data_IF_764110407698
#
_entry.id   IF_764110407698
#
_cell.length_a   1.000
_cell.length_b   1.000
_cell.length_c   1.000
_cell.angle_alpha   90.00
_cell.angle_beta   90.00
_cell.angle_gamma   90.00
#
_symmetry.space_group_name_H-M   'P 1'
#
loop_
_entity.id
_entity.type
_entity.pdbx_description
1 polymer ?
#
# COMPACT_ATOMS: atom_id res chain seq x y z
N UNK A 1 38.82 -41.25 43.48
CA UNK A 1 38.23 -41.32 42.40
C UNK A 1 36.78 -40.91 41.86
N UNK A 2 36.70 -39.68 41.39
CA UNK A 2 35.81 -39.88 40.34
C UNK A 2 34.00 -39.76 40.76
N UNK A 3 33.27 -38.82 40.62
CA UNK A 3 32.53 -38.51 39.81
C UNK A 3 30.99 -38.89 39.79
N UNK A 4 29.96 -38.22 39.28
CA UNK A 4 29.36 -36.87 38.95
C UNK A 4 28.37 -35.86 39.73
N UNK A 5 28.49 -34.58 39.38
CA UNK A 5 27.54 -33.64 39.33
C UNK A 5 26.80 -33.86 38.43
N UNK A 6 25.24 -33.52 39.14
CA UNK A 6 24.11 -32.98 38.80
C UNK A 6 23.52 -31.59 38.71
N UNK A 7 24.52 -30.38 37.67
CA UNK A 7 23.92 -28.98 37.42
C UNK A 7 22.88 -29.13 36.67
N UNK A 8 21.30 -28.50 37.13
CA UNK A 8 20.44 -28.20 36.35
C UNK A 8 20.97 -27.02 35.72
N UNK A 9 21.47 -26.72 35.05
CA UNK A 9 21.59 -25.26 33.73
C UNK A 9 20.12 -25.07 33.53
N UNK A 10 19.85 -23.97 34.23
CA UNK A 10 18.37 -23.32 33.56
C UNK A 10 18.85 -23.05 32.31
N UNK A 11 18.44 -23.47 31.16
CA UNK A 11 18.25 -22.41 29.70
C UNK A 11 17.50 -21.66 30.27
N UNK A 12 17.78 -20.18 30.47
CA UNK A 12 17.22 -18.93 29.79
C UNK A 12 16.78 -19.03 28.60
N UNK A 13 15.68 -19.06 28.34
CA UNK A 13 15.28 -18.64 27.03
C UNK A 13 15.52 -17.33 27.15
N UNK A 14 16.75 -17.14 26.01
CA UNK A 14 16.80 -15.87 25.57
C UNK A 14 15.55 -15.27 24.93
N UNK A 15 15.11 -13.91 25.47
CA UNK A 15 13.94 -13.24 23.69
C UNK A 15 14.85 -13.39 22.88
N UNK A 16 14.50 -13.56 21.70
CA UNK A 16 14.80 -13.39 20.29
C UNK A 16 15.08 -11.78 19.96
N UNK A 17 16.63 -11.37 19.87
CA UNK A 17 16.80 -10.10 19.61
C UNK A 17 16.20 -9.57 18.41
N UNK A 18 14.87 -8.90 18.61
CA UNK A 18 13.84 -8.33 17.62
C UNK A 18 15.48 -7.43 16.89
N UNK A 19 15.73 -7.74 15.92
CA UNK A 19 16.90 -6.61 15.15
C UNK A 19 15.87 -5.46 15.01
N UNK A 20 15.91 -4.40 15.78
CA UNK A 20 15.85 -3.14 15.66
C UNK A 20 15.93 -2.70 14.01
N UNK A 21 15.31 -2.23 12.95
CA UNK A 21 15.70 -2.49 11.49
C UNK A 21 15.58 -1.13 11.11
N UNK A 22 15.25 0.40 11.98
CA UNK A 22 15.93 1.32 11.13
C UNK A 22 15.57 2.46 12.04
N UNK A 23 17.00 3.24 12.26
CA UNK A 23 16.90 4.81 13.16
C UNK A 23 15.46 5.55 12.52
N UNK A 24 14.71 5.99 13.73
CA UNK A 24 13.44 6.93 13.09
C UNK A 24 14.03 8.46 13.89
N UNK A 25 14.92 8.59 14.52
CA UNK A 25 15.14 9.76 14.88
C UNK A 25 16.38 10.67 14.17
N UNK A 26 15.82 11.34 12.88
CA UNK A 26 16.45 12.65 12.29
C UNK A 26 15.71 12.50 10.95
N UNK A 27 14.69 14.03 11.22
CA UNK A 27 14.46 14.03 9.84
C UNK A 27 15.40 14.61 8.49
N UNK A 28 16.49 13.79 8.62
CA UNK A 28 17.55 14.02 7.50
C UNK A 28 18.06 12.41 7.37
N UNK A 29 17.35 11.54 8.00
CA UNK A 29 17.58 10.09 7.50
C UNK A 29 17.00 9.89 6.20
N UNK A 30 16.90 9.49 4.92
CA UNK A 30 16.96 9.41 4.14
C UNK A 30 17.32 7.62 3.32
N UNK A 31 16.27 7.21 2.92
CA UNK A 31 16.89 5.78 2.68
C UNK A 31 16.58 5.36 1.17
N UNK A 32 17.02 4.35 0.62
CA UNK A 32 17.28 4.59 -0.83
C UNK A 32 16.76 3.27 -1.58
N UNK A 33 15.74 3.48 -2.66
CA UNK A 33 15.59 2.48 -3.21
C UNK A 33 15.93 2.74 -5.33
N UNK A 34 16.54 1.79 -5.58
CA UNK A 34 16.69 1.55 -7.33
C UNK A 34 15.54 0.81 -7.57
N UNK A 35 15.46 1.20 -8.62
CA UNK A 35 14.02 0.92 -9.18
C UNK A 35 14.85 0.45 -10.31
N UNK A 36 14.88 -1.20 -10.24
CA UNK A 36 15.55 -2.09 -10.87
C UNK A 36 15.18 -2.02 -12.53
N UNK A 37 13.33 -2.70 -12.71
CA UNK A 37 12.69 -2.56 -13.83
C UNK A 37 11.61 -1.99 -12.91
N UNK A 38 11.06 -1.00 -14.29
CA UNK A 38 9.52 -0.74 -14.63
C UNK A 38 9.54 -1.04 -15.87
N UNK A 39 8.24 -1.41 -15.88
CA UNK A 39 7.42 -1.70 -17.41
C UNK A 39 5.79 -1.40 -16.92
N UNK A 40 5.22 -0.27 -17.81
CA UNK A 40 4.03 0.07 -17.73
C UNK A 40 3.61 -0.83 -19.19
N UNK A 41 2.15 -1.39 -18.89
CA UNK A 41 1.28 -1.79 -20.21
C UNK A 41 -0.18 -1.30 -20.78
N UNK A 42 -0.53 -0.43 -21.28
CA UNK A 42 -1.93 0.14 -21.33
C UNK A 42 -2.79 -0.65 -23.05
N UNK A 43 -3.62 -0.82 -23.13
CA UNK A 43 -4.45 0.06 -24.02
C UNK A 43 -4.30 0.94 -25.05
N UNK A 44 -3.88 0.84 -26.95
CA UNK A 44 -4.67 2.23 -27.14
C UNK A 44 -5.88 2.53 -26.74
N UNK A 45 -5.69 4.01 -27.16
CA UNK A 45 -6.84 4.65 -26.95
C UNK A 45 -8.44 4.89 -27.33
N UNK A 46 -8.15 3.58 -28.55
CA UNK A 46 -9.48 3.10 -29.32
C UNK A 46 -10.35 1.95 -28.50
N UNK A 47 -9.61 1.91 -27.36
CA UNK A 47 -10.06 0.18 -26.73
C UNK A 47 -10.71 0.75 -25.42
N UNK A 48 -11.40 1.61 -25.19
CA UNK A 48 -11.79 2.27 -24.15
C UNK A 48 -12.61 1.36 -22.71
N UNK A 49 -12.22 -0.15 -22.66
CA UNK A 49 -12.37 -0.93 -21.77
C UNK A 49 -11.49 -2.12 -21.35
N UNK A 50 -10.38 -1.85 -21.79
CA UNK A 50 -9.43 -2.76 -21.40
C UNK A 50 -8.39 -2.56 -20.14
N UNK A 51 -7.80 -3.15 -19.94
CA UNK A 51 -6.73 -3.13 -18.58
C UNK A 51 -5.34 -2.50 -18.82
N UNK A 52 -4.84 -1.55 -17.99
CA UNK A 52 -3.50 -1.46 -17.91
C UNK A 52 -2.72 -1.62 -16.78
N UNK A 53 -1.64 -2.50 -16.72
CA UNK A 53 -0.57 -3.29 -15.76
C UNK A 53 0.43 -2.10 -15.29
N UNK A 54 0.97 -1.86 -14.63
CA UNK A 54 2.42 -1.52 -13.65
C UNK A 54 2.83 -2.41 -13.34
N UNK A 55 4.23 -2.74 -13.60
CA UNK A 55 5.32 -3.76 -12.98
C UNK A 55 6.42 -3.27 -12.52
N UNK A 56 6.84 -3.11 -11.67
CA UNK A 56 8.01 -2.19 -10.65
C UNK A 56 8.75 -3.27 -9.88
N UNK A 57 9.91 -3.38 -10.09
CA UNK A 57 11.16 -4.36 -9.18
C UNK A 57 11.76 -3.19 -8.71
N UNK A 58 11.87 -3.26 -7.23
CA UNK A 58 12.43 -2.58 -6.06
C UNK A 58 13.75 -3.15 -5.51
N UNK A 59 15.01 -2.73 -5.69
CA UNK A 59 15.93 -3.11 -4.83
C UNK A 59 16.36 -2.31 -3.83
N UNK A 60 16.92 -2.39 -2.18
CA UNK A 60 17.56 -1.47 -1.27
C UNK A 60 19.18 -1.69 -2.17
N UNK A 61 20.01 -1.27 -1.48
CA UNK A 61 21.41 -1.27 -1.81
C UNK A 61 22.10 -2.36 -0.91
N UNK A 62 20.97 -3.29 0.13
CA UNK A 62 21.42 -4.26 1.54
C UNK A 62 20.12 -5.48 1.18
N UNK A 63 19.79 -5.78 0.05
CA UNK A 63 18.57 -6.05 -0.16
C UNK A 63 17.22 -5.86 1.18
N UNK A 64 15.77 -5.64 0.67
CA UNK A 64 15.64 -7.37 0.03
C UNK A 64 15.24 -6.55 -1.60
N UNK A 65 14.24 -7.41 -2.24
CA UNK A 65 13.52 -7.12 -3.53
C UNK A 65 12.45 -7.19 -3.14
N UNK A 66 11.32 -6.14 -4.33
CA UNK A 66 10.22 -5.99 -4.49
C UNK A 66 9.38 -5.98 -5.44
N UNK A 67 8.29 -6.95 -5.65
CA UNK A 67 7.57 -6.63 -7.26
C UNK A 67 6.28 -5.82 -6.51
N UNK A 68 6.84 -4.61 -7.32
CA UNK A 68 4.94 -4.02 -7.09
C UNK A 68 4.25 -4.08 -8.73
N UNK A 69 3.56 -5.03 -8.99
CA UNK A 69 2.64 -5.15 -9.85
C UNK A 69 1.01 -4.80 -9.39
N UNK A 70 0.61 -4.25 -10.19
CA UNK A 70 -0.84 -3.77 -10.39
C UNK A 70 -1.77 -3.48 -11.84
N UNK A 71 -3.13 -3.98 -11.66
CA UNK A 71 -3.76 -3.89 -12.73
C UNK A 71 -4.99 -3.44 -12.55
N UNK A 72 -5.60 -2.25 -13.04
CA UNK A 72 -6.42 -1.57 -13.46
C UNK A 72 -7.14 -0.90 -14.79
N UNK A 73 -8.51 -0.49 -14.51
CA UNK A 73 -9.30 -0.22 -15.54
C UNK A 73 -8.37 1.08 -16.49
N UNK A 74 -8.38 1.00 -17.89
CA UNK A 74 -7.51 2.58 -18.30
C UNK A 74 -8.49 3.85 -18.00
N UNK A 75 -9.25 3.57 -17.62
CA UNK A 75 -10.19 4.61 -17.59
C UNK A 75 -9.89 5.67 -16.13
N UNK A 76 -8.82 4.65 -15.44
CA UNK A 76 -8.62 5.02 -13.75
C UNK A 76 -6.91 5.71 -14.16
N UNK A 77 -6.21 4.71 -14.97
CA UNK A 77 -4.63 5.26 -15.67
C UNK A 77 -4.56 6.59 -16.42
N UNK A 78 -5.97 6.98 -16.87
CA UNK A 78 -5.47 8.35 -17.64
C UNK A 78 -4.93 8.39 -18.56
N UNK A 79 -4.50 7.34 -19.07
CA UNK A 79 -3.63 7.57 -20.06
C UNK A 79 -3.08 8.61 -21.41
N UNK A 80 -4.62 8.50 -21.67
CA UNK A 80 -5.07 9.81 -22.62
C UNK A 80 -5.44 10.94 -22.22
N UNK A 81 -6.10 10.78 -20.76
CA UNK A 81 -6.61 12.07 -20.46
C UNK A 81 -6.37 12.55 -19.14
N UNK A 82 -5.09 12.69 -18.56
CA UNK A 82 -4.76 12.98 -17.60
C UNK A 82 -5.62 12.57 -16.10
N UNK A 83 -6.03 11.36 -16.29
CA UNK A 83 -6.86 10.90 -15.51
C UNK A 83 -6.45 11.45 -14.13
N UNK A 84 -7.48 12.36 -13.33
CA UNK A 84 -6.84 12.70 -11.87
C UNK A 84 -6.08 11.91 -10.12
N UNK A 85 -6.41 10.62 -10.87
CA UNK A 85 -6.27 9.59 -9.70
C UNK A 85 -4.66 8.88 -9.62
N UNK A 86 -4.19 8.68 -8.14
CA UNK A 86 -3.23 8.38 -7.80
C UNK A 86 -3.66 6.98 -7.56
N UNK A 87 -2.90 5.74 -8.21
CA UNK A 87 -3.10 4.61 -8.29
C UNK A 87 -2.04 3.70 -7.02
N UNK A 88 -2.06 3.36 -6.05
CA UNK A 88 -1.03 2.38 -5.41
C UNK A 88 -1.49 0.97 -5.27
N UNK A 89 -0.13 0.63 -5.33
CA UNK A 89 0.22 -0.86 -5.34
C UNK A 89 0.89 -1.15 -4.17
N UNK A 90 0.28 -2.16 -3.89
CA UNK A 90 1.23 -2.73 -2.51
C UNK A 90 2.73 -3.52 -3.23
N UNK A 91 3.60 -3.84 -2.37
CA UNK A 91 4.96 -4.47 -2.93
C UNK A 91 5.29 -5.52 -2.03
N UNK A 92 5.26 -6.59 -2.90
CA UNK A 92 5.83 -8.31 -2.38
C UNK A 92 6.87 -8.32 -2.53
N UNK A 93 7.19 -8.91 -1.12
CA UNK A 93 8.75 -9.40 -0.65
C UNK A 93 8.94 -10.54 -2.00
N UNK A 94 9.52 -10.29 -2.37
CA UNK A 94 9.81 -11.82 -3.43
C UNK A 94 10.80 -12.95 -2.46
N UNK A 95 11.09 -13.12 -1.26
CA UNK A 95 12.19 -13.88 -0.98
C UNK A 95 13.70 -13.93 -0.65
N UNK A 96 13.88 -12.57 -1.71
CA UNK A 96 15.14 -12.28 -1.65
C UNK A 96 15.84 -12.03 -0.60
N UNK A 97 16.48 -11.90 0.02
CA UNK A 97 17.44 -10.80 1.08
C UNK A 97 16.33 -10.88 1.98
N UNK A 98 17.39 -10.32 3.45
CA UNK A 98 16.37 -9.75 4.53
C UNK A 98 15.60 -9.02 4.87
N UNK A 99 14.59 -8.19 4.76
CA UNK A 99 13.93 -7.08 4.45
C UNK A 99 14.01 -6.38 6.12
N UNK A 100 14.39 -4.65 6.15
CA UNK A 100 14.51 -3.88 7.25
C UNK A 100 12.93 -3.71 7.22
N UNK A 101 12.21 -3.40 5.98
CA UNK A 101 10.71 -2.82 6.14
C UNK A 101 9.53 -3.98 6.22
N UNK A 102 8.88 -3.90 6.91
CA UNK A 102 7.50 -4.16 7.20
C UNK A 102 6.64 -4.22 5.87
N UNK A 103 6.56 -3.19 5.11
CA UNK A 103 5.77 -2.73 4.55
C UNK A 103 6.64 -1.59 3.49
N UNK A 104 6.15 -2.23 2.00
CA UNK A 104 6.33 -1.41 0.35
C UNK A 104 5.46 -1.15 -0.37
N UNK A 105 4.75 0.29 -0.62
CA UNK A 105 4.09 0.60 -1.77
C UNK A 105 4.36 1.36 -2.42
N UNK A 106 3.89 1.54 -3.85
CA UNK A 106 4.01 2.26 -5.05
C UNK A 106 2.83 2.92 -5.54
N UNK A 107 3.25 3.87 -5.61
CA UNK A 107 1.72 5.15 -6.52
C UNK A 107 2.80 5.62 -7.52
N UNK A 108 1.54 5.64 -9.02
CA UNK A 108 1.97 6.49 -10.17
C UNK A 108 0.60 7.62 -10.25
N UNK A 109 1.19 8.58 -10.18
CA UNK A 109 0.42 10.09 -11.26
C UNK A 109 1.05 9.92 -12.36
N UNK A 110 0.07 9.93 -13.26
CA UNK A 110 0.34 9.23 -14.74
C UNK A 110 0.74 11.31 -15.18
N UNK A 111 -0.26 11.69 -14.44
CA UNK A 111 -0.74 12.92 -15.41
C UNK A 111 1.05 13.96 -15.27
N UNK A 112 1.29 13.71 -14.05
CA UNK A 112 2.55 14.55 -13.30
C UNK A 112 3.43 13.59 -13.97
N UNK A 113 3.86 12.52 -14.19
CA UNK A 113 4.78 10.99 -14.67
C UNK A 113 5.50 11.25 -12.75
N UNK A 114 4.61 11.28 -12.06
CA UNK A 114 5.84 10.68 -10.35
C UNK A 114 5.40 9.71 -10.19
N UNK A 115 6.08 9.15 -9.74
CA UNK A 115 6.34 7.70 -8.52
C UNK A 115 6.73 8.18 -7.46
N UNK A 116 5.49 7.50 -6.41
CA UNK A 116 5.56 7.60 -5.35
C UNK A 116 6.08 6.14 -4.94
N UNK A 117 6.87 6.59 -3.15
CA UNK A 117 7.23 5.34 -3.16
C UNK A 117 7.36 5.78 -1.42
N UNK A 118 6.54 4.36 -0.36
CA UNK A 118 6.29 4.38 0.99
C UNK A 118 7.04 3.20 1.36
N UNK A 119 7.17 3.46 2.48
CA UNK A 119 7.59 1.92 3.45
C UNK A 119 7.20 2.19 4.36
N UNK A 120 7.34 1.42 5.41
CA UNK A 120 6.97 1.46 6.97
C UNK A 120 8.01 0.30 7.43
N UNK A 121 8.88 0.45 8.85
CA UNK A 121 9.67 -0.29 9.39
C UNK A 121 9.87 -0.20 11.08
N UNK A 122 10.33 -1.23 11.75
CA UNK A 122 10.46 -0.56 12.98
C UNK A 122 11.56 0.12 13.65
N UNK A 123 11.28 1.22 14.26
CA UNK A 123 12.13 1.82 14.63
C UNK A 123 12.93 0.95 15.49
N UNK A 124 14.46 1.51 15.56
CA UNK A 124 15.44 1.20 16.36
C UNK A 124 15.49 1.67 17.82
N UNK A 125 13.96 1.76 18.39
CA UNK A 125 13.97 2.48 19.50
C UNK A 125 13.70 1.63 20.65
N UNK A 126 13.96 2.00 21.96
CA UNK A 126 13.19 1.02 23.03
C UNK A 126 11.87 0.71 23.32
N UNK A 127 10.56 1.87 22.53
CA UNK A 127 9.53 2.10 22.59
C UNK A 127 8.79 1.43 21.48
N UNK A 128 9.69 0.60 20.75
CA UNK A 128 9.01 -0.36 19.55
C UNK A 128 7.47 0.45 18.99
N UNK A 129 8.54 1.92 18.28
CA UNK A 129 7.54 2.62 17.57
C UNK A 129 7.73 2.26 15.85
N UNK A 130 6.88 2.34 14.67
CA UNK A 130 7.25 2.37 13.29
C UNK A 130 7.13 3.55 12.67
N UNK A 131 8.60 3.80 11.48
CA UNK A 131 8.57 5.03 10.96
C UNK A 131 8.07 4.77 9.84
N UNK A 132 7.55 5.58 9.58
CA UNK A 132 6.74 5.90 7.91
C UNK A 132 8.01 6.72 7.05
N UNK A 133 8.65 6.16 6.06
CA UNK A 133 9.01 7.02 5.31
C UNK A 133 8.25 7.33 3.88
N UNK A 134 8.29 8.24 3.02
CA UNK A 134 7.80 8.81 1.45
C UNK A 134 8.42 8.99 0.83
N UNK A 135 9.24 9.02 -0.46
CA UNK A 135 9.61 9.97 -1.63
C UNK A 135 8.76 9.92 -2.68
N UNK A 136 9.30 10.93 -3.46
CA UNK A 136 8.71 11.25 -5.16
C UNK A 136 9.82 11.47 -5.98
N UNK A 137 9.57 10.96 -6.72
CA UNK A 137 10.69 11.01 -8.26
C UNK A 137 9.77 10.90 -9.52
N UNK A 138 10.57 12.12 -10.63
CA UNK A 138 9.68 12.07 -11.67
C UNK A 138 10.14 11.05 -12.69
N UNK A 139 9.73 10.09 -13.07
CA UNK A 139 9.86 9.04 -13.93
C UNK A 139 9.84 9.37 -15.76
N UNK A 140 11.58 9.75 -16.57
CA UNK A 140 11.16 9.62 -17.59
C UNK A 140 10.94 8.28 -18.04
N UNK A 141 10.04 8.43 -19.05
CA UNK A 141 9.11 7.05 -19.84
C UNK A 141 9.19 7.52 -21.47
N UNK A 142 9.35 6.51 -21.91
CA UNK A 142 9.50 6.18 -23.44
C UNK A 142 8.39 5.36 -23.54
N UNK A 143 7.34 5.69 -24.45
CA UNK A 143 6.32 4.36 -25.00
C UNK A 143 6.43 4.20 -26.57
N UNK A 144 6.17 3.22 -26.93
CA UNK A 144 6.16 2.16 -28.06
C UNK A 144 4.72 1.72 -27.77
N UNK A 145 4.14 1.74 -29.41
CA UNK A 145 3.17 0.66 -29.89
C UNK A 145 3.82 -0.87 -29.87
N UNK A 146 3.11 -1.33 -29.04
CA UNK A 146 3.29 -3.32 -29.21
C UNK A 146 4.01 -3.52 -30.51
N UNK A 147 5.24 -4.07 -31.02
CA UNK A 147 5.19 -4.79 -32.21
C UNK A 147 4.58 -5.82 -32.51
N UNK A 148 3.66 -6.57 -31.66
CA UNK A 148 2.72 -7.55 -32.18
C UNK A 148 1.52 -7.24 -32.61
N UNK A 149 2.11 -5.70 -32.65
CA UNK A 149 0.19 -4.96 -33.00
C UNK A 149 -1.36 -5.63 -32.57
N UNK A 150 -0.91 -5.87 -31.38
CA UNK A 150 -1.85 -6.25 -30.31
C UNK A 150 -2.91 -4.96 -30.30
N UNK A 151 -2.54 -4.04 -30.46
CA UNK A 151 -3.27 -2.53 -30.22
C UNK A 151 -3.12 -2.29 -28.66
N UNK A 152 -1.78 -2.61 -27.77
CA UNK A 152 -1.47 -1.92 -26.68
C UNK A 152 -0.01 -1.42 -26.84
N UNK A 153 0.29 -0.64 -26.08
CA UNK A 153 1.47 0.50 -26.33
C UNK A 153 1.93 0.09 -24.75
N UNK A 154 3.51 0.20 -24.96
CA UNK A 154 4.39 -0.39 -23.61
C UNK A 154 5.17 0.81 -23.53
N UNK A 155 5.48 0.88 -21.99
CA UNK A 155 6.74 2.32 -21.89
C UNK A 155 7.24 1.50 -20.74
N UNK A 156 8.71 1.95 -21.00
CA UNK A 156 9.94 1.27 -20.44
C UNK A 156 10.66 3.50 -19.95
N UNK A 157 11.78 2.97 -18.98
CA UNK A 157 12.41 3.81 -18.57
C UNK A 157 13.14 4.75 -19.85
N UNK A 158 13.05 5.37 -20.12
CA UNK A 158 14.14 6.51 -20.98
C UNK A 158 15.46 5.82 -21.06
N UNK A 159 16.49 5.58 -21.96
CA UNK A 159 17.64 4.87 -21.35
C UNK A 159 18.57 6.14 -21.39
N UNK A 160 19.50 5.79 -20.54
CA UNK A 160 20.63 6.94 -20.29
C UNK A 160 21.53 7.82 -20.92
N UNK A 161 21.48 8.83 -20.97
CA UNK A 161 22.49 9.74 -22.28
C UNK A 161 23.68 8.63 -23.26
N UNK A 162 23.88 7.82 -22.29
CA UNK A 162 25.48 6.78 -23.27
C UNK A 162 24.41 5.55 -23.99
N UNK A 163 22.91 5.24 -24.29
CA UNK A 163 22.03 4.18 -24.47
C UNK A 163 22.09 3.09 -23.68
N UNK A 164 22.58 3.09 -22.32
CA UNK A 164 22.48 1.94 -21.17
C UNK A 164 20.99 2.44 -20.36
N UNK A 165 20.83 0.83 -19.45
CA UNK A 165 20.06 0.74 -18.78
C UNK A 165 19.93 2.23 -17.65
N UNK A 166 18.76 3.11 -17.37
CA UNK A 166 18.96 4.51 -16.48
C UNK A 166 19.64 3.70 -15.23
N UNK A 167 20.09 4.50 -14.61
CA UNK A 167 20.12 4.43 -12.77
C UNK A 167 19.07 5.14 -12.04
N UNK A 168 17.94 4.45 -12.06
CA UNK A 168 16.54 5.57 -11.45
C UNK A 168 16.72 5.15 -9.70
N UNK A 169 16.73 5.62 -8.37
CA UNK A 169 16.69 5.88 -7.97
C UNK A 169 15.41 6.74 -7.20
N UNK A 170 15.11 6.48 -6.12
CA UNK A 170 14.28 6.96 -5.16
C UNK A 170 14.35 6.87 -3.86
N UNK A 171 14.30 8.40 -3.23
CA UNK A 171 15.02 8.97 -2.30
C UNK A 171 14.01 8.85 -1.38
N UNK A 172 13.17 8.07 -0.02
CA UNK A 172 12.93 8.50 1.04
C UNK A 172 13.08 9.55 1.82
N UNK A 173 12.37 9.98 2.44
CA UNK A 173 12.66 10.53 3.92
C UNK A 173 11.68 10.04 5.08
N UNK A 174 12.25 10.29 5.98
CA UNK A 174 10.99 10.16 7.45
C UNK A 174 9.93 10.72 7.40
N UNK A 175 8.53 10.94 7.30
CA UNK A 175 8.00 11.15 7.23
C UNK A 175 7.74 12.10 8.43
N UNK A 176 7.60 13.51 8.74
CA UNK A 176 7.28 13.84 10.19
C UNK A 176 6.16 13.28 10.93
N UNK A 177 6.59 12.82 12.31
CA UNK A 177 5.60 12.54 13.35
C UNK A 177 4.67 12.96 13.43
N UNK A 178 3.51 12.95 12.97
CA UNK A 178 2.11 14.10 13.52
C UNK A 178 2.46 14.64 14.58
N UNK A 179 2.65 16.16 14.99
CA UNK A 179 3.03 16.75 15.64
C UNK A 179 2.14 16.36 16.88
N UNK A 180 2.33 16.59 18.40
CA UNK A 180 1.56 16.50 19.56
C UNK A 180 0.88 17.33 19.31
N UNK A 181 -0.40 17.12 19.42
CA UNK A 181 -2.00 17.81 19.45
C UNK A 181 -1.61 19.42 20.25
N UNK A 182 -1.16 20.16 19.14
CA UNK A 182 -1.69 21.49 18.80
C UNK A 182 -3.35 21.86 18.48
N UNK A 183 -4.39 22.11 19.76
CA UNK A 183 -5.52 22.61 19.18
C UNK A 183 -5.93 22.99 17.79
N UNK A 184 -5.07 22.81 16.73
CA UNK A 184 -5.18 23.20 15.25
C UNK A 184 -6.04 22.70 14.77
N UNK A 185 -6.74 24.05 14.10
CA UNK A 185 -7.80 24.00 12.93
C UNK A 185 -7.84 23.08 11.78
N UNK A 186 -9.18 22.58 11.39
CA UNK A 186 -8.98 21.86 9.98
C UNK A 186 -7.84 22.58 8.61
N UNK A 187 -7.50 23.43 8.77
CA UNK A 187 -6.37 24.35 8.41
C UNK A 187 -5.05 23.01 8.37
N UNK A 188 -4.61 22.84 9.12
CA UNK A 188 -3.40 22.06 9.58
C UNK A 188 -3.68 20.66 8.79
N UNK A 189 -4.77 20.11 9.11
CA UNK A 189 -4.99 18.92 8.40
C UNK A 189 -4.94 18.58 6.53
N UNK A 190 -5.41 19.81 6.42
CA UNK A 190 -5.03 20.62 4.82
C UNK A 190 -3.72 20.06 4.44
N UNK A 191 -2.72 21.26 5.40
CA UNK A 191 -1.29 21.34 5.11
C UNK A 191 -0.71 19.94 5.07
N UNK A 192 -1.36 18.83 6.02
CA UNK A 192 -0.47 17.28 5.94
C UNK A 192 -0.92 16.46 4.88
N UNK A 193 0.20 15.83 4.64
CA UNK A 193 -0.05 14.78 3.67
C UNK A 193 -1.08 13.80 4.67
N UNK A 194 -2.18 13.67 3.46
CA UNK A 194 -2.45 12.57 4.32
C UNK A 194 -2.15 11.43 4.11
N UNK A 195 -2.41 10.31 4.35
CA UNK A 195 -1.93 8.79 4.37
C UNK A 195 -2.90 7.69 5.64
N UNK A 196 -2.91 6.70 5.48
CA UNK A 196 -3.73 5.55 5.97
C UNK A 196 -3.08 3.99 6.10
N UNK A 197 -3.18 3.53 6.88
CA UNK A 197 -2.81 2.31 7.21
C UNK A 197 -3.97 1.34 7.43
N UNK A 198 -4.38 0.72 6.55
CA UNK A 198 -5.33 -0.39 6.02
C UNK A 198 -4.55 -1.00 7.13
N UNK A 199 -5.14 -1.75 8.48
CA UNK A 199 -4.49 -3.04 9.32
C UNK A 199 -6.30 -3.49 9.58
N UNK A 200 -5.67 -5.03 9.75
CA UNK A 200 -6.54 -6.32 10.31
C UNK A 200 -7.39 -6.65 8.96
N UNK A 201 -6.96 -6.62 7.66
CA UNK A 201 -7.17 -6.77 6.59
C UNK A 201 -7.99 -8.02 6.69
N UNK A 202 -9.86 -8.72 6.50
CA UNK A 202 -10.37 -9.79 6.88
C UNK A 202 -11.07 -9.97 5.94
N UNK A 203 -11.37 -10.86 4.70
CA UNK A 203 -12.41 -11.10 4.26
C UNK A 203 -12.58 -13.05 3.82
N UNK A 204 -13.36 -13.69 3.59
CA UNK A 204 -13.88 -14.73 3.89
C UNK A 204 -14.79 -15.07 2.51
N UNK A 205 -14.59 -16.44 2.26
CA UNK A 205 -15.42 -16.77 1.04
C UNK A 205 -15.21 -18.44 0.42
N UNK A 206 -16.27 -19.00 0.26
CA UNK A 206 -16.25 -20.17 -0.25
C UNK A 206 -15.97 -20.34 -1.64
N UNK A 207 -15.28 -21.14 -1.71
CA UNK A 207 -15.11 -21.74 -3.27
C UNK A 207 -15.70 -23.05 -3.74
N UNK A 208 -15.87 -23.19 -4.94
CA UNK A 208 -16.44 -25.07 -4.67
C UNK A 208 -15.47 -25.34 -6.01
N UNK A 209 -14.97 -26.40 -5.39
CA UNK A 209 -14.14 -27.97 -5.99
C UNK A 209 -13.91 -27.10 -7.45
N UNK A 210 -12.91 -26.88 -7.77
CA UNK A 210 -12.70 -26.75 -9.77
C UNK A 210 -12.95 -25.69 -10.11
N UNK A 211 -13.32 -24.40 -9.41
CA UNK A 211 -13.72 -23.11 -9.45
C UNK A 211 -12.93 -21.90 -9.16
N UNK A 212 -12.99 -20.78 -9.61
CA UNK A 212 -11.90 -19.52 -9.27
C UNK A 212 -12.95 -18.69 -8.78
N UNK A 213 -14.02 -18.52 -8.70
CA UNK A 213 -14.95 -17.77 -8.48
C UNK A 213 -15.33 -18.51 -6.95
N UNK A 214 -15.83 -16.80 -5.95
CA UNK A 214 -16.43 -17.46 -4.84
C UNK A 214 -18.22 -17.53 -4.84
N UNK A 215 -18.43 -18.66 -4.27
CA UNK A 215 -20.01 -19.44 -4.28
C UNK A 215 -20.56 -18.04 -3.50
N UNK A 216 -21.69 -17.67 -4.52
CA UNK A 216 -22.71 -16.73 -3.91
C UNK A 216 -23.58 -16.68 -3.12
N UNK A 217 -23.33 -15.48 -2.08
CA UNK A 217 -23.65 -14.93 -0.98
C UNK A 217 -23.19 -15.42 0.07
N UNK A 218 -21.60 -16.15 -0.01
CA UNK A 218 -20.46 -16.80 1.01
C UNK A 218 -19.13 -15.25 0.90
N UNK A 219 -19.14 -14.52 0.56
CA UNK A 219 -18.45 -13.40 -0.04
C UNK A 219 -18.61 -12.89 1.25
N UNK A 220 -18.08 -12.52 2.28
CA UNK A 220 -18.04 -11.58 3.21
C UNK A 220 -18.11 -9.67 3.02
N UNK A 221 -17.34 -9.68 1.76
CA UNK A 221 -16.48 -8.50 1.43
C UNK A 221 -15.06 -8.56 2.50
N UNK A 222 -14.64 -7.49 2.67
CA UNK A 222 -13.56 -6.68 3.50
C UNK A 222 -14.14 -5.98 4.82
N UNK A 223 -13.28 -6.61 5.78
CA UNK A 223 -13.64 -5.79 7.15
C UNK A 223 -11.81 -5.47 7.20
N UNK A 224 -11.75 -3.81 8.21
CA UNK A 224 -10.10 -3.71 8.06
C UNK A 224 -10.30 -2.81 8.93
N UNK A 225 -9.67 -1.86 9.54
CA UNK A 225 -9.12 -0.85 10.21
C UNK A 225 -8.31 0.16 9.96
N UNK A 226 -8.87 1.43 9.26
CA UNK A 226 -8.01 2.34 8.94
C UNK A 226 -7.69 3.37 9.37
N UNK A 227 -6.57 3.00 9.91
CA UNK A 227 -5.60 4.36 10.74
C UNK A 227 -5.08 5.44 10.00
N UNK A 228 -5.58 6.78 10.29
CA UNK A 228 -5.29 8.04 9.73
C UNK A 228 -3.79 8.81 10.23
N UNK A 229 -2.69 8.81 9.53
CA UNK A 229 -1.54 9.35 9.94
C UNK A 229 -1.40 10.77 10.10
N UNK A 230 -2.65 11.35 9.74
CA UNK A 230 -2.38 13.34 9.77
C UNK A 230 -3.32 13.68 10.93
N UNK A 231 -3.64 12.55 11.84
CA UNK A 231 -3.69 12.98 12.78
C UNK A 231 -2.73 12.84 14.38
N UNK A 232 -2.79 14.04 15.16
CA UNK A 232 -1.52 13.85 16.15
C UNK A 232 -1.78 12.67 17.16
N UNK A 233 -2.88 11.97 16.88
CA UNK A 233 -2.91 10.27 17.72
C UNK A 233 -3.98 9.39 17.09
N UNK A 234 -3.79 9.57 15.82
CA UNK A 234 -3.76 8.04 15.05
C UNK A 234 -5.24 7.82 14.64
N UNK A 235 -6.24 8.43 14.08
CA UNK A 235 -7.61 8.07 14.13
C UNK A 235 -7.74 6.62 13.93
N UNK A 236 -8.18 5.68 14.26
CA UNK A 236 -8.67 4.43 14.25
C UNK A 236 -10.44 4.33 13.04
N UNK A 237 -10.41 4.26 12.34
CA UNK A 237 -11.91 3.76 11.88
C UNK A 237 -12.48 2.82 11.38
N UNK A 238 -12.89 2.06 11.83
CA UNK A 238 -13.48 0.67 11.73
C UNK A 238 -14.19 0.62 10.84
N UNK A 239 -14.11 -0.29 9.54
CA UNK A 239 -14.51 0.18 8.59
C UNK A 239 -14.98 -1.72 7.90
N UNK A 240 -16.62 -1.66 7.92
CA UNK A 240 -16.93 -2.79 7.22
C UNK A 240 -18.07 -2.55 6.27
N UNK A 241 -17.82 -3.95 5.35
CA UNK A 241 -18.96 -4.26 4.64
C UNK A 241 -20.55 -3.95 4.41
N UNK A 242 -21.64 -3.22 3.91
CA UNK A 242 -22.77 -3.11 4.37
C UNK A 242 -23.48 -3.99 3.10
N UNK A 243 -22.72 -3.49 1.82
CA UNK A 243 -23.66 -4.03 0.30
C UNK A 243 -22.52 -4.43 -0.27
N UNK A 244 -23.12 -5.66 -0.84
CA UNK A 244 -22.47 -6.50 -2.14
C UNK A 244 -23.11 -6.64 -3.30
N UNK A 245 -22.38 -5.73 -4.04
CA UNK A 245 -23.20 -6.10 -5.95
C UNK A 245 -22.06 -6.15 -6.68
N UNK A 246 -22.58 -7.64 -7.17
CA UNK A 246 -22.04 -8.60 -7.91
C UNK A 246 -20.32 -8.62 -7.73
N UNK A 247 -19.86 -8.71 -6.73
CA UNK A 247 -18.45 -8.68 -6.41
C UNK A 247 -17.63 -7.37 -5.98
N UNK A 248 -18.15 -6.49 -6.56
CA UNK A 248 -18.30 -4.81 -5.76
C UNK A 248 -18.93 -5.03 -4.39
N UNK A 249 -18.00 -4.72 -3.35
CA UNK A 249 -18.54 -4.24 -1.62
C UNK A 249 -18.34 -2.91 -1.45
N UNK A 250 -19.31 -2.27 -0.56
CA UNK A 250 -19.17 -1.45 -0.46
C UNK A 250 -19.69 -1.23 1.12
N UNK A 251 -19.07 -0.08 1.72
CA UNK A 251 -19.14 -0.17 3.49
C UNK A 251 -19.10 1.45 4.07
N UNK A 252 -19.40 1.78 5.15
CA UNK A 252 -18.88 2.47 5.85
C UNK A 252 -17.62 2.36 7.16
N UNK A 253 -16.83 3.70 7.20
CA UNK A 253 -15.87 3.13 8.09
C UNK A 253 -16.60 4.17 9.36
N UNK A 254 -16.14 3.64 10.49
CA UNK A 254 -16.79 5.02 11.53
C UNK A 254 -15.75 4.43 12.97
N UNK A 255 -15.54 5.96 13.64
CA UNK A 255 -14.57 5.97 14.69
C UNK A 255 -15.28 5.75 16.27
N UNK A 256 -14.90 5.16 17.13
CA UNK A 256 -15.59 5.01 18.07
C UNK A 256 -14.87 5.98 18.89
N UNK A 257 -13.61 6.83 18.74
CA UNK A 257 -13.26 7.93 19.65
C UNK A 257 -13.18 9.30 19.16
N UNK A 258 -13.52 9.41 17.86
CA UNK A 258 -14.05 10.77 17.32
C UNK A 258 -15.26 10.68 16.10
N UNK A 259 -16.31 11.55 16.87
CA UNK A 259 -17.19 11.95 15.94
C UNK A 259 -17.41 12.79 15.14
N UNK A 260 -15.79 13.48 14.61
CA UNK A 260 -15.53 14.36 13.98
C UNK A 260 -15.06 13.65 12.23
N UNK A 261 -15.37 12.28 12.43
CA UNK A 261 -14.46 12.13 11.22
C UNK A 261 -15.26 10.62 10.45
N UNK A 262 -15.55 10.73 9.81
CA UNK A 262 -16.40 8.79 9.24
C UNK A 262 -15.64 8.74 7.94
N UNK A 263 -15.43 7.64 7.30
CA UNK A 263 -15.54 7.18 5.90
C UNK A 263 -15.99 6.55 5.10
N UNK A 264 -16.19 5.85 4.15
CA UNK A 264 -16.68 4.80 3.27
C UNK A 264 -15.47 4.72 2.16
N UNK A 265 -15.94 3.30 2.09
CA UNK A 265 -15.47 1.99 1.01
C UNK A 265 -15.60 1.60 -0.22
N UNK A 266 -14.92 1.49 -1.19
CA UNK A 266 -15.51 0.23 -2.44
C UNK A 266 -14.34 -0.50 -2.63
N UNK A 267 -14.72 -1.83 -2.72
CA UNK A 267 -13.82 -2.38 -2.63
C UNK A 267 -14.11 -3.64 -4.22
N UNK A 268 -13.42 -3.58 -5.13
CA UNK A 268 -13.81 -4.14 -6.62
C UNK A 268 -12.97 -5.66 -6.44
N UNK A 269 -13.82 -6.66 -6.15
CA UNK A 269 -12.91 -7.98 -5.66
C UNK A 269 -12.29 -8.78 -7.15
N UNK A 270 -13.15 -8.26 -8.57
CA UNK A 270 -12.35 -8.67 -9.60
C UNK A 270 -10.72 -8.10 -9.98
N UNK A 271 -11.44 -6.52 -9.93
CA UNK A 271 -9.86 -5.92 -9.94
C UNK A 271 -9.14 -5.69 -9.06
N UNK A 272 -9.26 -6.12 -7.48
CA UNK A 272 -8.85 -5.93 -6.12
C UNK A 272 -8.41 -4.50 -5.70
N UNK A 273 -9.39 -3.58 -6.28
CA UNK A 273 -9.33 -2.33 -6.04
C UNK A 273 -10.06 -2.21 -4.87
N UNK A 274 -9.71 -1.28 -4.18
CA UNK A 274 -10.07 -0.45 -3.27
C UNK A 274 -9.68 1.01 -3.20
N UNK A 275 -10.71 1.39 -3.18
CA UNK A 275 -11.07 2.96 -2.41
C UNK A 275 -11.63 3.65 -1.58
N UNK A 276 -11.08 4.45 -0.95
CA UNK A 276 -11.31 4.80 0.62
C UNK A 276 -11.45 6.23 0.42
N UNK A 277 -13.02 6.65 1.14
CA UNK A 277 -13.55 8.33 1.26
C UNK A 277 -12.97 8.40 2.98
N UNK A 278 -12.26 9.43 3.14
CA UNK A 278 -12.30 9.81 4.36
C UNK A 278 -12.95 11.50 4.51
N UNK A 279 -14.31 11.82 5.37
CA UNK A 279 -14.28 12.82 5.52
C UNK A 279 -14.58 13.20 6.79
N UNK A 280 -14.00 14.83 7.13
CA UNK A 280 -13.17 15.35 8.18
C UNK A 280 -14.85 16.43 8.41
N UNK A 281 -15.51 16.45 9.45
CA UNK A 281 -16.00 17.34 10.10
C UNK A 281 -15.17 18.55 10.94
N UNK A 282 -15.28 19.68 10.18
CA UNK A 282 -13.95 20.67 11.10
C UNK A 282 -15.04 21.19 11.48
N UNK A 283 -16.08 21.25 12.19
CA UNK A 283 -17.01 22.52 12.39
C UNK A 283 -17.27 23.57 11.38
N UNK A 284 -18.19 24.42 11.86
CA UNK A 284 -18.63 25.75 10.92
C UNK A 284 -19.00 25.04 9.48
N UNK A 285 -19.21 23.79 9.49
CA UNK A 285 -20.27 23.61 8.08
C UNK A 285 -19.05 23.10 6.89
N UNK A 286 -17.61 23.44 7.52
CA UNK A 286 -16.42 22.95 6.54
C UNK A 286 -16.11 21.58 6.49
N UNK A 287 -16.61 21.03 5.55
CA UNK A 287 -16.29 19.91 5.23
C UNK A 287 -15.00 19.36 4.69
N UNK A 288 -14.07 18.42 4.85
CA UNK A 288 -12.67 18.11 3.90
C UNK A 288 -13.04 16.58 3.97
N UNK A 289 -13.38 16.21 2.23
CA UNK A 289 -12.89 14.91 1.84
C UNK A 289 -11.84 14.47 1.03
N UNK A 290 -11.25 13.46 1.68
CA UNK A 290 -9.98 12.80 1.46
C UNK A 290 -9.68 11.45 0.59
N UNK A 291 -10.18 10.81 -0.70
CA UNK A 291 -9.93 9.99 -1.41
C UNK A 291 -8.73 9.43 -1.85
N UNK A 292 -8.61 8.12 -1.12
CA UNK A 292 -7.67 7.42 -1.55
C UNK A 292 -7.68 5.90 -2.04
N UNK A 293 -7.05 5.77 -3.67
CA UNK A 293 -7.39 4.37 -4.11
C UNK A 293 -6.14 3.60 -4.01
N UNK A 294 -6.35 2.44 -4.28
CA UNK A 294 -5.61 0.93 -3.95
C UNK A 294 -5.85 0.03 -4.57
N UNK A 295 -4.46 -1.07 -4.83
CA UNK A 295 -4.88 -2.49 -5.70
C UNK A 295 -4.57 -3.06 -4.29
N UNK A 296 -5.17 -3.70 -3.78
CA UNK A 296 -5.13 -4.13 -2.50
C UNK A 296 -5.21 -5.77 -2.40
N UNK A 297 -4.08 -6.88 -2.27
CA UNK A 297 -3.72 -7.81 -2.68
C UNK A 297 -3.40 -8.53 -1.13
N UNK A 298 -4.59 -9.67 -0.36
CA UNK A 298 -4.46 -10.09 0.75
C UNK A 298 -4.20 -11.96 0.45
N UNK A 299 -3.25 -12.18 1.66
CA UNK A 299 -2.97 -13.44 1.02
C UNK A 299 -3.77 -14.81 1.72
N UNK A 300 -4.46 -15.66 0.69
CA UNK A 300 -5.60 -16.82 1.34
C UNK A 300 -4.96 -17.82 2.11
N UNK A 301 -5.59 -18.24 3.26
CA UNK A 301 -5.37 -19.50 3.68
C UNK A 301 -6.74 -20.03 3.55
N UNK A 302 -6.72 -21.76 2.88
CA UNK A 302 -7.71 -22.60 3.54
C UNK A 302 -7.51 -23.60 4.27
N UNK A 303 -8.84 -23.53 5.09
CA UNK A 303 -8.58 -24.31 5.55
C UNK A 303 -8.58 -25.69 5.66
N UNK A 304 -8.19 -26.67 6.69
CA UNK A 304 -7.76 -28.00 6.34
C UNK A 304 -9.17 -29.14 6.07
N UNK A 305 -9.52 -29.22 4.38
CA UNK A 305 -10.93 -29.97 4.10
C UNK A 305 -11.95 -28.96 4.23
N UNK A 306 -11.48 -27.73 4.33
CA UNK A 306 -12.68 -27.10 3.99
C UNK A 306 -12.79 -26.46 2.62
N UNK A 307 -14.06 -26.10 2.33
CA UNK A 307 -13.87 -25.20 1.05
C UNK A 307 -14.04 -23.64 1.52
N UNK A 308 -13.96 -23.16 2.73
CA UNK A 308 -13.39 -21.60 3.23
C UNK A 308 -12.23 -21.14 3.10
N UNK A 309 -12.22 -20.06 2.28
CA UNK A 309 -11.11 -19.35 2.26
C UNK A 309 -11.00 -18.30 3.07
N UNK A 310 -10.07 -18.06 3.90
CA UNK A 310 -9.67 -16.76 4.99
C UNK A 310 -8.61 -15.94 4.59
N UNK A 311 -8.94 -14.76 3.81
CA UNK A 311 -8.01 -13.85 3.41
C UNK A 311 -7.47 -12.59 4.23
N UNK A 312 -5.99 -12.58 4.79
CA UNK A 312 -5.68 -11.68 5.42
C UNK A 312 -4.36 -10.72 4.81
N UNK A 313 -4.11 -9.63 5.19
CA UNK A 313 -2.84 -9.21 4.75
C UNK A 313 -2.33 -8.25 6.18
N UNK A 314 -1.09 -8.19 5.62
CA UNK A 314 -0.12 -7.15 6.28
C UNK A 314 -0.44 -5.80 6.46
N UNK A 315 -0.33 -4.66 7.56
CA UNK A 315 -0.97 -3.63 6.77
C UNK A 315 -0.45 -2.88 5.28
N UNK A 316 -1.33 -2.23 4.99
CA UNK A 316 -0.87 -1.38 3.77
C UNK A 316 -1.12 0.10 3.75
N UNK A 317 -0.09 0.97 3.04
CA UNK A 317 0.17 2.06 3.53
C UNK A 317 -0.94 2.99 1.68
N UNK A 318 -1.98 3.30 2.29
CA UNK A 318 -2.44 4.45 1.07
C UNK A 318 -1.84 5.83 1.78
N UNK A 319 -1.32 6.29 0.58
CA UNK A 319 -1.46 7.93 0.94
C UNK A 319 -2.41 8.37 -0.12
N UNK A 320 -2.35 9.69 -0.24
CA UNK A 320 -3.36 10.47 -1.22
C UNK A 320 -2.10 12.14 -1.60
N UNK A 321 -3.04 12.59 -2.47
CA UNK A 321 -2.29 14.00 -3.20
C UNK A 321 -2.11 14.47 -1.81
N UNK A 322 -0.74 15.68 -1.77
CA UNK A 322 -1.30 17.04 -1.28
C UNK A 322 -2.38 17.97 -1.39
N UNK A 323 -2.92 18.15 -0.53
CA UNK A 323 -4.06 19.14 -0.80
C UNK A 323 -3.73 20.48 -1.24
#
# INVERSE_FOLDING_TARGET
MRNNIAHLLALGILPTLSLAARNCAASSTTFQYRILEVRYDSPEPTNPNNLSTIAVALGSSTTPIYECVAQWPESWAGWYQGGTNIIWSDCIWTGAGSGADKTVSLAVDWKTKNFYLTHTFDCSDQAGTEGLATGVIPLSIQCSPDPEGSGTTYCTPSPAPNGGRPDIRINTSISPVPSTPSTKTCEAVTSTYQSWSIENWLRSYEIAPGTFTPKKGTDTGPAFSLRSLGSPKGVVLTCVTEEDKDGVFAGGCVSVREAKTNGRFRFDSRLNLLSVDQVWDCGDGTIQDVTGVAYFQATCDRGFNSDLFTCTSTPVWLGTKTV
#
